data_IF_256952666391
#
_entry.id   IF_256952666391
#
_cell.length_a   1.000
_cell.length_b   1.000
_cell.length_c   1.000
_cell.angle_alpha   90.00
_cell.angle_beta   90.00
_cell.angle_gamma   90.00
#
_symmetry.space_group_name_H-M   'P 1'
#
loop_
_entity.id
_entity.type
_entity.pdbx_description
1 polymer ?
#
# COMPACT_ATOMS: atom_id res chain seq x y z
N UNK A 1 10.35 -13.18 15.72
CA UNK A 1 10.59 -12.57 14.86
C UNK A 1 9.02 -13.01 14.25
N UNK A 2 9.03 -14.42 14.30
CA UNK A 2 7.86 -14.83 13.48
C UNK A 2 6.18 -14.35 13.48
N UNK A 3 6.01 -14.15 14.96
CA UNK A 3 5.02 -13.25 15.34
C UNK A 3 4.20 -12.10 14.71
N UNK A 4 5.60 -11.14 14.15
CA UNK A 4 5.52 -9.90 13.59
C UNK A 4 5.26 -10.06 12.28
N UNK A 5 5.82 -11.28 11.06
CA UNK A 5 5.29 -11.35 10.01
C UNK A 5 4.14 -11.72 9.85
N UNK A 6 2.97 -12.29 10.96
CA UNK A 6 1.68 -13.07 10.76
C UNK A 6 1.17 -12.22 11.20
N UNK A 7 1.07 -10.95 11.88
CA UNK A 7 0.39 -9.71 12.04
C UNK A 7 0.17 -8.76 10.95
N UNK A 8 1.64 -8.91 10.10
CA UNK A 8 1.30 -8.22 8.75
C UNK A 8 0.96 -9.06 7.99
N UNK A 9 1.17 -10.07 7.55
CA UNK A 9 0.65 -10.85 6.61
C UNK A 9 -1.29 -10.84 6.85
N UNK A 10 -1.74 -11.12 8.10
CA UNK A 10 -3.01 -10.66 8.27
C UNK A 10 -3.87 -9.89 8.00
N UNK A 11 -3.12 -8.30 8.04
CA UNK A 11 -3.28 -7.11 7.71
C UNK A 11 -3.43 -6.84 6.53
N UNK A 12 -2.50 -7.14 5.55
CA UNK A 12 -2.39 -7.44 4.10
C UNK A 12 -3.30 -8.60 3.53
N UNK A 13 -3.79 -9.61 3.82
CA UNK A 13 -4.79 -10.45 3.67
C UNK A 13 -6.54 -9.51 3.52
N UNK A 14 -6.61 -8.75 4.71
CA UNK A 14 -7.50 -8.12 5.28
C UNK A 14 -7.83 -7.09 4.39
N UNK A 15 -7.24 -6.44 3.32
CA UNK A 15 -7.22 -5.59 2.62
C UNK A 15 -7.95 -5.92 1.32
N UNK A 16 -7.30 -7.19 0.94
CA UNK A 16 -7.20 -7.72 -0.63
C UNK A 16 -8.45 -8.85 -1.19
N UNK A 17 -8.67 -8.79 -0.37
CA UNK A 17 -10.22 -9.99 -0.28
C UNK A 17 -11.57 -9.77 -0.34
N UNK A 18 -11.94 -8.51 -0.24
CA UNK A 18 -13.08 -8.16 -0.30
C UNK A 18 -13.34 -7.77 -0.99
N UNK A 19 -14.77 -9.12 -2.13
CA UNK A 19 -15.33 -8.65 -2.99
C UNK A 19 -16.35 -7.39 -2.95
N UNK A 20 -15.74 -6.24 -4.18
CA UNK A 20 -16.60 -4.39 -4.33
C UNK A 20 -15.14 -4.04 -4.03
N UNK A 21 -14.44 -3.87 -3.48
CA UNK A 21 -13.75 -2.88 -3.02
C UNK A 21 -13.18 -1.97 -4.03
N UNK A 22 -13.32 -2.32 -5.45
CA UNK A 22 -13.04 -1.51 -6.60
C UNK A 22 -14.32 -0.46 -6.10
N UNK A 23 -15.19 -0.49 -5.99
CA UNK A 23 -16.45 0.41 -5.78
C UNK A 23 -16.73 1.08 -4.63
N UNK A 24 -15.78 0.68 -3.78
CA UNK A 24 -16.22 1.54 -2.31
C UNK A 24 -15.72 3.01 -2.48
N UNK A 25 -16.79 3.76 -1.45
CA UNK A 25 -15.90 4.98 -1.03
C UNK A 25 -15.33 5.30 0.54
N UNK A 26 -13.94 5.28 0.55
CA UNK A 26 -13.72 6.48 0.09
C UNK A 26 -12.73 6.12 -1.08
N UNK A 27 -12.71 7.93 -2.12
CA UNK A 27 -11.46 7.64 -3.32
C UNK A 27 -12.51 6.77 -4.86
N UNK A 28 -13.97 6.50 -4.63
CA UNK A 28 -14.30 6.11 -5.90
C UNK A 28 -14.33 6.98 -7.00
N UNK A 29 -14.68 8.76 -6.92
CA UNK A 29 -15.11 9.45 -8.29
C UNK A 29 -13.07 9.42 -8.27
N UNK A 30 -12.36 9.87 -8.06
CA UNK A 30 -11.11 10.06 -8.62
C UNK A 30 -10.62 8.39 -9.56
N UNK A 31 -11.15 7.49 -9.24
CA UNK A 31 -10.94 5.80 -9.84
C UNK A 31 -11.50 5.90 -10.75
N UNK A 32 -12.99 6.33 -10.76
CA UNK A 32 -14.34 6.28 -11.85
C UNK A 32 -14.45 6.84 -13.25
N UNK A 33 -13.84 8.24 -12.36
CA UNK A 33 -14.09 9.47 -13.10
C UNK A 33 -13.43 9.75 -14.66
N UNK A 34 -12.22 9.54 -14.51
CA UNK A 34 -11.47 9.62 -15.79
C UNK A 34 -11.69 8.64 -17.15
N UNK A 35 -12.31 6.92 -16.57
CA UNK A 35 -12.32 6.40 -17.43
C UNK A 35 -13.99 6.40 -18.25
N UNK A 36 -15.09 6.99 -16.78
CA UNK A 36 -16.39 7.95 -17.32
C UNK A 36 -16.18 8.24 -18.29
N UNK A 37 -15.44 9.32 -18.08
CA UNK A 37 -15.40 10.59 -18.87
C UNK A 37 -15.13 10.45 -20.34
N UNK A 38 -13.98 9.34 -20.48
CA UNK A 38 -13.91 8.96 -21.78
C UNK A 38 -14.70 7.94 -22.62
N UNK A 39 -15.40 7.24 -21.36
CA UNK A 39 -16.40 6.53 -21.93
C UNK A 39 -17.80 7.16 -22.68
N UNK A 40 -17.92 8.96 -22.21
CA UNK A 40 -18.48 9.88 -22.41
C UNK A 40 -17.93 10.00 -23.63
N UNK A 41 -17.31 10.74 -23.56
CA UNK A 41 -16.72 11.56 -24.70
C UNK A 41 -16.88 10.09 -25.67
N UNK A 42 -16.64 9.22 -26.10
CA UNK A 42 -16.41 8.48 -27.39
C UNK A 42 -17.85 8.16 -27.41
N UNK A 43 -18.91 7.97 -26.74
CA UNK A 43 -20.10 7.85 -26.97
C UNK A 43 -20.38 9.21 -27.74
N UNK A 44 -20.34 10.31 -27.56
CA UNK A 44 -20.60 11.96 -27.75
C UNK A 44 -19.39 12.27 -29.22
N UNK A 45 -18.31 11.59 -29.64
CA UNK A 45 -17.86 11.63 -29.98
C UNK A 45 -18.14 11.33 -32.03
N UNK A 46 -19.32 10.47 -32.02
CA UNK A 46 -19.94 10.03 -32.95
C UNK A 46 -21.21 10.84 -33.83
N UNK A 47 -21.48 11.45 -33.08
CA UNK A 47 -22.54 12.34 -33.00
C UNK A 47 -21.77 13.73 -34.17
N UNK A 48 -20.26 13.95 -34.07
CA UNK A 48 -20.09 15.28 -34.64
C UNK A 48 -20.30 15.25 -35.96
N UNK A 49 -20.53 16.34 -36.23
CA UNK A 49 -21.04 16.60 -37.92
C UNK A 49 -19.95 15.96 -38.93
N UNK A 50 -20.65 15.25 -40.07
CA UNK A 50 -19.71 13.81 -40.59
C UNK A 50 -19.67 12.75 -39.78
N UNK A 51 -20.16 12.69 -38.50
CA UNK A 51 -19.70 11.13 -37.97
C UNK A 51 -21.18 10.03 -39.08
N UNK A 52 -20.68 8.85 -39.48
CA UNK A 52 -21.55 8.29 -40.05
C UNK A 52 -21.68 7.42 -39.23
N UNK A 53 -23.25 7.67 -38.72
CA UNK A 53 -24.15 7.17 -37.87
C UNK A 53 -24.68 5.47 -38.52
N UNK A 54 -24.20 4.76 -39.24
CA UNK A 54 -24.87 3.83 -39.50
C UNK A 54 -26.36 3.12 -39.45
N UNK A 55 -26.15 3.33 -37.91
CA UNK A 55 -27.49 2.24 -37.25
C UNK A 55 -27.47 3.14 -35.24
N UNK A 56 -28.63 3.43 -35.63
CA UNK A 56 -29.25 4.18 -34.37
C UNK A 56 -29.88 2.83 -33.64
N UNK A 57 -30.16 1.83 -33.88
CA UNK A 57 -30.64 1.00 -32.85
C UNK A 57 -29.38 0.63 -31.78
N UNK A 58 -27.98 0.64 -32.68
CA UNK A 58 -26.68 0.14 -32.10
C UNK A 58 -26.52 1.18 -31.41
N UNK A 59 -26.41 2.14 -31.64
CA UNK A 59 -26.47 3.67 -30.79
C UNK A 59 -27.14 3.83 -29.62
N UNK A 60 -28.31 3.55 -29.60
CA UNK A 60 -28.94 3.78 -28.42
C UNK A 60 -28.58 2.33 -27.21
N UNK A 61 -28.58 1.15 -28.21
CA UNK A 61 -28.57 -0.03 -27.24
C UNK A 61 -26.53 0.11 -26.49
N UNK A 62 -25.94 1.13 -26.90
CA UNK A 62 -24.51 1.53 -26.70
C UNK A 62 -24.68 2.45 -25.41
N UNK A 63 -25.80 3.62 -26.01
CA UNK A 63 -25.97 4.56 -24.35
C UNK A 63 -26.68 3.47 -23.53
N UNK A 64 -27.77 2.80 -23.93
CA UNK A 64 -28.34 1.62 -22.33
C UNK A 64 -27.18 0.92 -22.09
N UNK A 65 -26.07 0.45 -22.64
CA UNK A 65 -25.57 -0.65 -21.53
C UNK A 65 -24.82 0.63 -20.93
N UNK A 66 -24.18 1.68 -21.55
CA UNK A 66 -23.28 2.87 -20.93
C UNK A 66 -24.00 3.48 -19.75
N UNK A 67 -25.24 3.36 -19.31
CA UNK A 67 -26.39 3.66 -18.41
C UNK A 67 -26.43 2.49 -17.50
N UNK A 68 -26.63 1.05 -17.94
CA UNK A 68 -26.49 -0.05 -17.15
C UNK A 68 -25.08 0.18 -16.05
N UNK A 69 -24.00 0.17 -16.72
CA UNK A 69 -22.67 0.18 -16.23
C UNK A 69 -22.74 1.42 -15.13
N UNK A 70 -23.33 2.67 -15.48
CA UNK A 70 -23.35 3.99 -14.58
C UNK A 70 -24.17 3.30 -13.44
N UNK A 71 -25.29 2.73 -13.51
CA UNK A 71 -25.85 2.02 -12.36
C UNK A 71 -25.50 0.79 -11.67
N UNK A 72 -24.67 0.40 -12.33
CA UNK A 72 -23.69 -0.78 -11.61
C UNK A 72 -22.96 -0.03 -10.35
N UNK A 73 -22.69 0.83 -10.00
CA UNK A 73 -22.02 1.55 -8.98
C UNK A 73 -22.71 1.71 -7.73
N UNK A 74 -24.40 1.64 -8.12
CA UNK A 74 -25.37 1.72 -7.17
C UNK A 74 -25.46 0.70 -6.50
N UNK A 75 -24.94 -0.66 -7.04
CA UNK A 75 -25.89 -2.32 -6.26
C UNK A 75 -25.17 -2.57 -4.83
N UNK A 76 -25.51 -2.74 -4.13
CA UNK A 76 -24.74 -3.46 -3.30
C UNK A 76 -23.55 -4.79 -3.17
N UNK A 77 -22.53 -3.98 -3.73
CA UNK A 77 -21.58 -5.01 -3.56
C UNK A 77 -20.95 -5.72 -2.65
N UNK A 78 -21.18 -5.73 -1.21
CA UNK A 78 -20.55 -6.25 -0.13
C UNK A 78 -21.37 -7.93 -0.54
N UNK A 79 -22.86 -7.61 -0.96
CA UNK A 79 -23.58 -9.15 -0.52
C UNK A 79 -23.91 -9.96 -2.35
N UNK A 80 -22.77 -9.82 -3.21
CA UNK A 80 -22.73 -10.47 -4.26
C UNK A 80 -21.28 -11.06 -4.36
N UNK A 81 -21.80 -11.78 -5.15
CA UNK A 81 -20.62 -13.16 -5.06
C UNK A 81 -19.41 -12.37 -5.93
N UNK A 82 -18.21 -13.19 -6.02
CA UNK A 82 -16.64 -13.29 -6.15
C UNK A 82 -16.49 -12.88 -7.25
N UNK A 83 -17.41 -13.13 -8.58
CA UNK A 83 -16.68 -13.20 -9.50
C UNK A 83 -18.00 -11.83 -10.40
N UNK A 84 -19.04 -11.11 -9.21
CA UNK A 84 -19.71 -10.20 -10.04
C UNK A 84 -19.47 -9.16 -10.57
N UNK A 85 -17.97 -8.21 -9.60
CA UNK A 85 -17.03 -7.31 -9.89
C UNK A 85 -16.66 -7.44 -11.55
N UNK A 86 -16.20 -8.60 -12.29
CA UNK A 86 -16.23 -8.48 -13.55
C UNK A 86 -17.43 -7.88 -14.48
N UNK A 87 -18.35 -7.92 -14.13
CA UNK A 87 -19.46 -7.68 -15.32
C UNK A 87 -19.49 -6.04 -15.60
N UNK A 88 -19.14 -5.49 -14.60
CA UNK A 88 -18.80 -4.16 -14.68
C UNK A 88 -18.22 -3.41 -16.09
N UNK A 89 -17.14 -4.04 -16.19
CA UNK A 89 -15.93 -4.02 -17.15
C UNK A 89 -16.24 -5.01 -18.69
N UNK A 90 -17.10 -5.78 -18.57
CA UNK A 90 -17.36 -6.66 -19.56
C UNK A 90 -19.22 -5.98 -20.21
N UNK A 91 -19.79 -5.32 -19.55
CA UNK A 91 -21.28 -4.32 -19.77
C UNK A 91 -20.40 -3.45 -20.72
N UNK A 92 -19.18 -2.97 -19.78
CA UNK A 92 -18.38 -1.43 -20.56
C UNK A 92 -17.96 -1.97 -22.34
N UNK A 93 -17.50 -3.08 -21.78
CA UNK A 93 -16.94 -3.79 -24.00
C UNK A 93 -18.18 -4.08 -24.25
N UNK A 94 -19.07 -4.24 -23.74
CA UNK A 94 -20.21 -5.06 -24.84
C UNK A 94 -20.84 -3.53 -25.36
N UNK A 95 -20.96 -2.11 -24.31
CA UNK A 95 -21.12 -1.08 -24.66
C UNK A 95 -20.20 -0.52 -26.27
N UNK A 96 -19.06 -0.70 -25.59
CA UNK A 96 -18.46 -0.11 -27.36
C UNK A 96 -18.27 -1.25 -28.59
N UNK A 97 -18.67 -1.90 -27.84
CA UNK A 97 -19.12 -3.40 -29.29
C UNK A 97 -20.07 -2.45 -30.21
N UNK A 98 -20.95 -2.33 -28.95
CA UNK A 98 -22.20 -1.68 -30.15
C UNK A 98 -21.90 -0.56 -30.33
N UNK A 99 -21.08 0.47 -30.25
CA UNK A 99 -20.70 1.56 -30.24
C UNK A 99 -19.89 1.31 -31.69
N UNK A 100 -18.94 0.58 -32.12
CA UNK A 100 -18.23 0.09 -33.02
C UNK A 100 -18.93 -0.41 -34.43
N UNK A 101 -19.87 -0.96 -33.84
CA UNK A 101 -21.15 -1.59 -34.91
C UNK A 101 -22.04 -0.26 -35.43
N UNK A 102 -22.10 0.88 -34.79
CA UNK A 102 -22.92 1.67 -34.88
C UNK A 102 -21.78 2.62 -35.91
N UNK A 103 -20.93 3.20 -35.52
CA UNK A 103 -19.70 3.89 -36.07
C UNK A 103 -18.93 3.34 -37.43
N UNK A 104 -18.79 1.82 -37.78
CA UNK A 104 -17.62 1.60 -38.64
C UNK A 104 -16.41 1.27 -38.36
N UNK A 105 -15.76 0.74 -39.74
CA UNK A 105 -14.70 0.22 -39.88
C UNK A 105 -13.13 1.60 -39.48
N UNK A 106 -13.37 2.26 -39.45
CA UNK A 106 -12.53 3.38 -39.24
C UNK A 106 -12.43 4.55 -38.42
N UNK A 107 -13.79 4.22 -37.75
CA UNK A 107 -14.24 5.38 -37.22
C UNK A 107 -12.65 5.74 -35.07
N UNK A 108 -11.97 4.98 -35.68
CA UNK A 108 -10.81 4.62 -34.31
C UNK A 108 -11.34 4.34 -33.23
N UNK A 109 -12.93 4.06 -33.25
CA UNK A 109 -13.13 4.09 -31.53
C UNK A 109 -12.87 2.96 -31.19
N UNK A 110 -12.12 1.36 -32.01
CA UNK A 110 -12.09 0.62 -31.03
C UNK A 110 -10.51 0.78 -29.97
N UNK A 111 -9.95 2.04 -29.64
CA UNK A 111 -8.86 2.23 -29.01
C UNK A 111 -9.95 2.52 -27.56
N UNK A 112 -10.92 2.84 -27.90
CA UNK A 112 -12.13 2.82 -26.71
C UNK A 112 -11.84 1.44 -25.77
N UNK A 113 -11.85 0.18 -26.52
CA UNK A 113 -11.42 -1.23 -26.09
C UNK A 113 -10.05 -1.01 -25.15
N UNK A 114 -9.47 -0.31 -24.57
CA UNK A 114 -8.20 0.02 -23.72
C UNK A 114 -8.80 0.74 -22.46
N UNK A 115 -9.75 1.06 -22.26
CA UNK A 115 -10.25 1.93 -21.37
C UNK A 115 -11.36 0.92 -20.28
N UNK A 116 -12.00 -0.57 -20.42
CA UNK A 116 -12.21 -1.18 -19.79
C UNK A 116 -10.83 -1.81 -19.12
N UNK A 117 -9.53 -2.45 -20.42
CA UNK A 117 -8.95 -3.17 -20.31
C UNK A 117 -7.58 -2.34 -18.94
N UNK A 118 -7.39 -1.21 -18.72
CA UNK A 118 -6.69 -0.39 -17.78
C UNK A 118 -7.40 -0.40 -16.96
N UNK A 119 -8.82 -0.49 -16.85
CA UNK A 119 -9.35 -0.19 -15.35
C UNK A 119 -9.33 -1.07 -14.96
N UNK A 120 -9.82 -1.98 -15.69
CA UNK A 120 -9.75 -4.02 -14.74
C UNK A 120 -7.97 -4.39 -14.68
N UNK A 121 -7.33 -3.89 -15.27
CA UNK A 121 -5.63 -4.35 -14.93
C UNK A 121 -5.73 -3.31 -13.71
N UNK A 122 -6.19 -1.84 -13.25
CA UNK A 122 -5.66 -1.29 -12.17
C UNK A 122 -6.69 -1.70 -11.00
N UNK A 123 -7.57 -2.20 -10.76
CA UNK A 123 -8.25 -2.27 -10.01
C UNK A 123 -9.02 -3.78 -9.90
N UNK A 124 -8.85 -4.49 -10.83
CA UNK A 124 -9.50 -5.70 -10.69
C UNK A 124 -8.30 -6.57 -9.94
N UNK A 125 -8.55 -7.98 -10.23
CA UNK A 125 -8.16 -9.64 -9.99
C UNK A 125 -7.35 -9.84 -11.36
N UNK A 126 -6.29 -10.56 -11.45
CA UNK A 126 -5.43 -10.98 -12.68
C UNK A 126 -6.56 -11.92 -13.15
N UNK A 127 -7.38 -12.31 -12.62
CA UNK A 127 -8.41 -13.11 -13.44
C UNK A 127 -9.52 -12.87 -14.38
N UNK A 128 -9.88 -11.42 -12.98
CA UNK A 128 -10.91 -10.56 -13.89
C UNK A 128 -10.56 -9.89 -15.28
N UNK A 129 -8.98 -9.23 -15.36
CA UNK A 129 -8.67 -8.80 -16.24
C UNK A 129 -8.18 -9.27 -17.18
N UNK A 130 -7.95 -10.87 -17.10
CA UNK A 130 -8.13 -11.87 -18.40
C UNK A 130 -9.07 -12.16 -19.09
N UNK A 131 -10.26 -12.26 -18.16
CA UNK A 131 -11.75 -12.12 -18.96
C UNK A 131 -11.64 -11.08 -19.50
N UNK A 132 -11.21 -9.58 -19.27
CA UNK A 132 -11.45 -8.21 -20.00
C UNK A 132 -10.69 -8.26 -21.46
N UNK A 133 -9.57 -8.93 -20.98
CA UNK A 133 -8.49 -9.38 -22.39
C UNK A 133 -9.11 -10.19 -23.20
N UNK A 134 -9.61 -11.35 -23.09
CA UNK A 134 -10.70 -12.39 -24.04
C UNK A 134 -11.69 -11.14 -24.58
N UNK A 135 -12.58 -10.21 -23.60
CA UNK A 135 -13.84 -9.84 -24.55
C UNK A 135 -13.55 -9.10 -25.44
N UNK A 136 -12.25 -8.30 -24.77
CA UNK A 136 -11.48 -6.96 -26.21
C UNK A 136 -11.09 -7.80 -26.87
N UNK A 137 -10.72 -9.18 -26.90
CA UNK A 137 -10.24 -9.64 -28.20
C UNK A 137 -11.52 -10.56 -28.77
N UNK A 138 -12.69 -10.86 -28.51
CA UNK A 138 -13.80 -11.45 -29.17
C UNK A 138 -14.61 -10.42 -29.79
N UNK A 139 -14.70 -9.06 -29.24
CA UNK A 139 -15.39 -7.55 -29.34
C UNK A 139 -14.30 -7.91 -30.86
N UNK A 140 -12.82 -7.56 -31.44
CA UNK A 140 -12.64 -7.48 -32.31
C UNK A 140 -12.45 -8.59 -33.08
N UNK A 141 -12.72 -9.75 -33.13
CA UNK A 141 -13.47 -11.34 -33.50
C UNK A 141 -14.64 -10.80 -34.44
N UNK A 142 -15.79 -10.97 -33.93
CA UNK A 142 -16.97 -10.16 -33.61
C UNK A 142 -17.46 -9.22 -34.56
N UNK A 143 -16.72 -7.94 -34.53
CA UNK A 143 -16.62 -6.77 -35.41
C UNK A 143 -16.13 -6.66 -37.06
N UNK A 144 -14.74 -7.70 -36.69
CA UNK A 144 -14.14 -8.31 -37.76
C UNK A 144 -14.97 -8.97 -38.85
N UNK A 145 -15.51 -10.22 -38.52
CA UNK A 145 -16.86 -10.94 -38.61
C UNK A 145 -18.23 -10.12 -39.40
N UNK A 146 -18.48 -9.25 -38.86
CA UNK A 146 -20.03 -8.47 -39.04
C UNK A 146 -19.11 -7.43 -40.18
N UNK A 147 -18.40 -7.09 -40.66
CA UNK A 147 -17.76 -6.10 -41.28
C UNK A 147 -17.12 -6.78 -42.49
N UNK A 148 -16.77 -7.93 -42.48
CA UNK A 148 -17.02 -9.05 -43.75
C UNK A 148 -15.21 -8.67 -43.86
N UNK A 149 -14.25 -8.61 -43.31
CA UNK A 149 -13.05 -8.18 -42.99
C UNK A 149 -12.32 -9.68 -43.49
N UNK A 150 -11.25 -8.92 -44.07
CA UNK A 150 -10.35 -10.18 -44.96
C UNK A 150 -9.48 -11.01 -43.87
N UNK A 151 -9.54 -11.79 -44.40
CA UNK A 151 -9.14 -13.27 -43.19
C UNK A 151 -7.99 -12.87 -42.95
N UNK A 152 -6.91 -12.10 -43.63
CA UNK A 152 -5.15 -11.85 -42.92
C UNK A 152 -5.35 -10.99 -42.40
N UNK A 153 -6.16 -10.00 -42.63
CA UNK A 153 -6.35 -8.72 -41.45
C UNK A 153 -7.06 -9.43 -40.34
N UNK A 154 -8.04 -9.89 -40.14
CA UNK A 154 -8.27 -10.30 -38.92
C UNK A 154 -7.38 -11.15 -38.48
N UNK A 155 -6.67 -11.73 -38.83
CA UNK A 155 -5.54 -12.94 -37.80
C UNK A 155 -4.92 -11.95 -37.28
N UNK A 156 -4.25 -10.72 -38.07
CA UNK A 156 -3.03 -9.84 -37.64
C UNK A 156 -3.88 -9.21 -36.52
N UNK A 157 -5.28 -8.55 -36.67
CA UNK A 157 -5.82 -7.99 -35.72
C UNK A 157 -6.11 -8.62 -34.65
N UNK A 158 -6.46 -9.66 -34.52
CA UNK A 158 -6.73 -10.65 -33.21
C UNK A 158 -5.23 -10.82 -32.70
N UNK A 159 -4.48 -11.00 -33.00
CA UNK A 159 -3.17 -11.68 -33.06
C UNK A 159 -2.40 -10.29 -31.92
N UNK A 160 -2.28 -8.96 -33.06
CA UNK A 160 -2.32 -7.63 -32.42
C UNK A 160 -3.01 -7.22 -31.17
N UNK A 161 -4.09 -7.33 -30.90
CA UNK A 161 -5.49 -7.13 -29.78
C UNK A 161 -4.45 -8.54 -28.57
N UNK A 162 -4.40 -9.20 -28.76
CA UNK A 162 -4.31 -10.31 -27.75
C UNK A 162 -2.74 -10.06 -27.37
N UNK A 163 -1.69 -10.03 -28.18
CA UNK A 163 -0.57 -9.39 -27.75
C UNK A 163 -0.21 -8.01 -26.65
N UNK A 164 -0.91 -6.80 -27.09
CA UNK A 164 -1.18 -5.87 -26.48
C UNK A 164 -2.00 -5.75 -24.99
N UNK A 165 -3.01 -6.81 -25.41
CA UNK A 165 -4.13 -7.11 -24.13
C UNK A 165 -3.21 -7.56 -23.38
N UNK A 166 -2.71 -9.21 -23.55
CA UNK A 166 -1.72 -9.76 -22.82
C UNK A 166 -0.67 -8.92 -22.18
N UNK A 167 0.02 -7.99 -22.77
CA UNK A 167 1.19 -8.27 -22.49
C UNK A 167 1.15 -6.60 -21.05
N UNK A 168 -0.29 -5.54 -21.41
CA UNK A 168 -0.55 -4.63 -20.69
C UNK A 168 -1.18 -5.50 -19.64
N UNK A 169 -2.05 -6.24 -19.65
CA UNK A 169 -2.28 -7.14 -18.08
C UNK A 169 -0.80 -7.62 -17.46
N UNK A 170 -0.54 -8.31 -17.90
CA UNK A 170 0.91 -9.19 -17.09
C UNK A 170 1.85 -7.98 -16.85
N UNK A 171 2.15 -6.91 -17.41
CA UNK A 171 2.77 -6.23 -17.00
C UNK A 171 2.76 -5.25 -16.05
N UNK A 172 1.32 -4.73 -15.90
CA UNK A 172 0.88 -3.75 -15.25
C UNK A 172 0.60 -4.47 -13.71
N UNK A 173 0.46 -5.90 -13.68
CA UNK A 173 -0.22 -6.27 -12.51
C UNK A 173 1.34 -6.76 -11.66
N UNK A 174 2.44 -7.12 -12.89
CA UNK A 174 3.89 -7.17 -12.51
C UNK A 174 3.96 -6.51 -11.56
N UNK A 175 4.06 -4.86 -12.41
CA UNK A 175 4.24 -3.45 -11.34
C UNK A 175 3.47 -3.45 -9.85
N UNK A 176 2.18 -3.87 -9.93
CA UNK A 176 1.64 -3.28 -9.17
C UNK A 176 1.87 -4.48 -7.70
N UNK A 177 1.77 -5.79 -8.46
CA UNK A 177 3.33 -6.61 -7.16
C UNK A 177 4.34 -6.16 -6.70
N UNK A 178 4.84 -5.71 -7.51
CA UNK A 178 6.31 -5.02 -6.95
C UNK A 178 6.04 -3.81 -6.29
N UNK A 179 5.53 -2.88 -6.26
CA UNK A 179 5.14 -1.82 -6.09
C UNK A 179 4.53 -1.74 -4.50
N UNK A 180 3.59 -3.05 -4.56
CA UNK A 180 3.20 -3.42 -3.22
C UNK A 180 3.97 -3.88 -1.88
N UNK A 181 4.37 -4.96 -2.71
CA UNK A 181 5.95 -5.58 -2.10
C UNK A 181 6.75 -4.40 -1.42
N UNK A 182 7.26 -3.77 -2.41
CA UNK A 182 7.98 -2.81 -2.08
C UNK A 182 7.46 -1.59 -0.57
N UNK A 183 6.03 -1.11 -1.06
CA UNK A 183 5.56 -0.21 0.20
C UNK A 183 5.59 -1.25 1.11
N UNK A 184 4.94 -2.55 1.64
CA UNK A 184 5.41 -3.41 3.05
C UNK A 184 6.67 -3.25 2.99
N UNK A 185 7.53 -3.97 2.46
CA UNK A 185 8.97 -3.55 2.99
C UNK A 185 9.42 -2.42 3.54
N UNK A 186 9.06 -1.25 2.59
CA UNK A 186 9.81 0.14 3.33
C UNK A 186 8.70 0.65 4.11
N UNK A 187 7.67 0.02 5.35
CA UNK A 187 6.98 0.20 5.90
C UNK A 187 7.15 -0.79 7.01
N UNK A 188 7.68 -1.71 7.38
CA UNK A 188 8.85 -2.56 8.09
C UNK A 188 9.83 -1.80 8.05
N UNK A 189 10.80 -1.40 7.55
CA UNK A 189 12.22 -0.96 7.94
C UNK A 189 11.94 0.58 8.44
N UNK A 190 10.72 1.40 7.97
CA UNK A 190 10.59 2.61 8.50
C UNK A 190 10.27 2.14 10.60
N UNK A 191 9.61 1.08 10.52
CA UNK A 191 9.00 0.70 11.69
C UNK A 191 10.54 0.33 12.77
N UNK A 192 11.62 -0.11 12.07
CA UNK A 192 12.30 -1.15 12.46
C UNK A 192 13.28 0.33 13.40
N UNK A 193 13.59 1.34 12.11
CA UNK A 193 14.47 2.77 12.23
C UNK A 193 13.57 3.40 13.40
N UNK A 194 12.34 3.28 13.66
CA UNK A 194 11.81 4.07 14.50
C UNK A 194 11.78 3.95 16.01
N UNK A 195 12.11 2.21 16.00
CA UNK A 195 12.11 1.56 17.24
C UNK A 195 13.38 2.11 17.49
N UNK A 196 14.60 1.73 17.13
CA UNK A 196 15.92 1.97 17.28
C UNK A 196 16.50 3.28 17.60
N UNK A 197 16.05 4.27 17.01
CA UNK A 197 15.61 5.47 17.23
C UNK A 197 14.80 6.08 18.60
N UNK A 198 13.68 5.82 19.23
CA UNK A 198 13.13 5.68 20.77
C UNK A 198 14.17 5.04 21.51
N UNK A 199 15.04 3.83 21.08
CA UNK A 199 16.12 3.39 22.05
C UNK A 199 16.94 4.40 22.21
N UNK A 200 17.29 4.20 21.46
CA UNK A 200 18.51 5.68 21.31
C UNK A 200 18.29 7.30 21.96
N UNK A 201 17.42 7.81 21.76
CA UNK A 201 16.69 8.77 22.49
C UNK A 201 16.45 8.72 24.17
N UNK A 202 16.16 6.95 24.64
CA UNK A 202 15.75 6.75 26.15
C UNK A 202 17.37 6.92 26.52
N UNK A 203 17.99 5.98 25.99
CA UNK A 203 20.12 5.90 26.50
C UNK A 203 19.94 7.65 27.06
N UNK A 204 19.89 8.30 25.65
CA UNK A 204 20.24 9.90 25.64
C UNK A 204 19.72 10.38 26.76
N UNK A 205 18.31 10.76 27.18
CA UNK A 205 17.73 11.14 28.01
C UNK A 205 17.77 10.77 29.43
N UNK A 206 18.42 9.32 29.65
CA UNK A 206 18.61 8.54 30.76
C UNK A 206 19.71 8.93 31.37
N UNK A 207 20.98 9.47 30.46
CA UNK A 207 22.24 9.92 30.41
C UNK A 207 22.13 11.41 30.87
N UNK A 208 21.53 12.39 30.31
CA UNK A 208 21.47 13.53 30.41
C UNK A 208 21.00 13.84 31.60
N UNK A 209 19.55 13.00 31.85
CA UNK A 209 18.93 13.23 33.26
C UNK A 209 19.79 12.86 34.43
N UNK A 210 20.99 11.13 34.32
CA UNK A 210 21.24 11.06 35.35
C UNK A 210 22.58 12.09 35.63
N UNK A 211 23.11 12.27 34.44
CA UNK A 211 24.26 13.58 34.92
C UNK A 211 23.65 15.06 35.81
N UNK A 212 22.84 14.87 35.40
CA UNK A 212 21.99 16.91 35.63
C UNK A 212 21.62 16.03 37.66
N UNK A 213 20.73 14.99 37.57
CA UNK A 213 20.57 15.04 38.90
C UNK A 213 21.57 14.68 39.79
N UNK A 214 22.83 13.96 39.43
CA UNK A 214 23.95 13.85 40.35
C UNK A 214 24.63 14.84 40.40
N UNK A 215 24.69 15.88 39.32
CA UNK A 215 25.58 17.22 39.34
C UNK A 215 24.40 17.93 41.16
N UNK A 216 23.13 18.00 40.75
CA UNK A 216 22.24 19.29 41.65
C UNK A 216 22.00 18.21 43.44
N UNK A 217 22.44 17.00 43.51
CA UNK A 217 22.29 16.30 44.33
C UNK A 217 23.63 16.39 45.35
N UNK A 218 24.58 16.75 44.66
CA UNK A 218 26.34 16.98 44.99
C UNK A 218 26.02 18.40 45.42
N UNK A 219 26.22 19.20 44.90
CA UNK A 219 25.71 20.76 44.71
C UNK A 219 25.03 21.06 45.96
N UNK A 220 24.16 20.53 46.13
CA UNK A 220 23.04 20.23 47.64
C UNK A 220 23.88 19.63 48.87
N UNK A 221 24.40 18.60 48.58
CA UNK A 221 25.62 17.93 49.76
C UNK A 221 26.34 18.81 50.31
N UNK A 222 26.98 19.30 49.23
CA UNK A 222 27.88 20.44 49.75
C UNK A 222 27.73 21.48 50.24
N UNK A 223 26.18 22.18 50.50
CA UNK A 223 25.85 23.19 50.35
C UNK A 223 25.58 22.95 52.21
N UNK A 224 24.85 21.95 52.35
CA UNK A 224 24.50 21.22 53.33
C UNK A 224 25.73 20.97 54.21
N UNK A 225 26.98 20.39 53.73
CA UNK A 225 28.72 19.73 54.42
C UNK A 225 28.97 21.23 55.12
N UNK A 226 28.90 22.36 54.24
CA UNK A 226 29.26 23.48 54.68
C UNK A 226 28.64 24.27 55.58
N UNK A 227 27.52 24.26 55.95
CA UNK A 227 26.74 24.42 56.32
C UNK A 227 26.53 23.59 57.95
N UNK A 228 27.11 22.57 57.99
CA UNK A 228 27.51 22.03 58.97
C UNK A 228 28.31 21.97 59.81
N UNK A 229 30.14 22.58 59.13
CA UNK A 229 30.88 23.08 59.35
C UNK A 229 31.08 24.49 60.46
N UNK A 230 29.30 25.67 60.13
CA UNK A 230 28.86 26.61 60.62
C UNK A 230 29.01 26.56 62.09
N UNK A 231 27.84 25.65 62.05
CA UNK A 231 27.09 25.16 62.99
C UNK A 231 28.46 24.03 64.10
N UNK A 232 28.60 24.80 65.55
CA UNK A 232 29.45 23.86 66.58
C UNK A 232 28.84 22.42 66.95
N UNK A 233 30.07 22.13 67.50
CA UNK A 233 29.63 20.64 67.56
C UNK A 233 28.83 19.91 68.51
N UNK A 234 27.46 19.50 68.17
CA UNK A 234 25.99 19.51 68.86
C UNK A 234 25.45 18.07 68.14
N UNK A 235 23.92 17.70 68.28
CA UNK A 235 23.50 16.86 67.72
C UNK A 235 22.38 17.23 66.16
N UNK A 236 22.16 18.45 66.55
CA UNK A 236 22.19 19.22 64.90
C UNK A 236 22.98 19.03 63.62
N UNK A 237 24.20 19.14 63.85
CA UNK A 237 25.41 19.50 63.12
C UNK A 237 25.64 17.68 62.05
N UNK A 238 25.23 16.82 63.68
CA UNK A 238 25.50 15.11 63.52
C UNK A 238 24.10 14.99 62.69
N UNK A 239 23.17 15.02 62.61
CA UNK A 239 21.90 14.69 61.63
C UNK A 239 22.00 15.44 60.50
N UNK A 240 22.53 16.81 60.34
CA UNK A 240 23.25 16.99 59.21
C UNK A 240 24.03 16.41 57.87
N UNK A 241 25.08 15.77 59.08
CA UNK A 241 25.95 15.22 57.89
C UNK A 241 25.45 13.89 57.75
N UNK A 242 25.10 12.67 58.59
CA UNK A 242 24.09 12.04 58.45
C UNK A 242 23.34 12.06 56.89
N UNK A 243 22.43 13.19 56.95
CA UNK A 243 21.43 13.99 55.67
C UNK A 243 22.82 13.25 54.76
N UNK A 244 23.42 14.13 54.53
CA UNK A 244 24.62 13.99 53.86
C UNK A 244 25.47 12.79 52.77
N UNK A 245 25.36 11.75 53.98
CA UNK A 245 25.63 10.47 54.00
C UNK A 245 24.71 9.59 53.23
N UNK A 246 23.53 9.84 53.44
CA UNK A 246 22.63 9.47 52.77
C UNK A 246 22.49 9.95 50.94
N UNK A 247 22.56 10.91 51.05
CA UNK A 247 22.65 11.63 49.64
C UNK A 247 23.50 11.09 48.77
N UNK A 248 24.48 10.66 48.97
CA UNK A 248 26.15 10.55 49.01
C UNK A 248 25.54 8.77 48.67
N UNK A 249 25.21 7.89 49.69
CA UNK A 249 23.87 7.04 48.94
C UNK A 249 23.39 6.62 48.01
N UNK A 250 22.09 7.86 47.67
CA UNK A 250 21.48 7.60 46.81
C UNK A 250 22.42 8.00 45.43
N UNK A 251 23.40 9.13 45.23
CA UNK A 251 24.28 9.19 44.36
C UNK A 251 24.55 8.08 43.34
N UNK A 252 25.29 6.74 44.69
CA UNK A 252 25.62 5.85 44.38
C UNK A 252 24.71 4.86 43.66
N UNK A 253 23.12 4.68 44.15
CA UNK A 253 22.67 3.97 44.06
C UNK A 253 22.03 4.65 42.37
N UNK A 254 22.14 5.88 42.18
CA UNK A 254 21.40 6.20 40.70
C UNK A 254 22.70 6.26 40.09
N UNK A 255 24.13 6.24 39.88
CA UNK A 255 24.83 5.77 38.90
C UNK A 255 24.73 4.28 38.59
N UNK A 256 25.03 3.89 39.49
CA UNK A 256 24.59 2.12 39.34
C UNK A 256 23.49 1.99 38.50
N UNK A 257 22.54 2.39 38.60
CA UNK A 257 21.15 2.23 37.99
C UNK A 257 21.10 2.46 36.74
N UNK A 258 22.12 3.84 36.39
CA UNK A 258 22.04 4.16 34.68
C UNK A 258 22.80 3.89 34.20
N UNK A 259 24.18 2.82 34.45
CA UNK A 259 25.10 2.15 33.98
C UNK A 259 24.47 0.93 33.89
N UNK A 260 23.21 0.15 34.21
CA UNK A 260 22.46 -1.16 34.11
C UNK A 260 21.88 -0.82 33.06
N UNK A 261 21.34 0.43 33.20
CA UNK A 261 20.16 0.82 32.06
C UNK A 261 21.38 0.93 30.47
N UNK A 262 22.23 1.29 30.71
CA UNK A 262 22.97 1.12 29.24
C UNK A 262 23.47 -0.08 28.85
N UNK A 263 23.91 -1.11 29.85
CA UNK A 263 24.26 -1.88 29.17
C UNK A 263 23.20 -3.53 28.74
N UNK A 264 22.10 -3.21 29.12
CA UNK A 264 21.02 -4.33 28.69
C UNK A 264 20.53 -3.85 27.17
N UNK A 265 20.95 -2.33 26.65
CA UNK A 265 20.51 -2.47 25.42
C UNK A 265 21.76 -2.49 24.48
N UNK A 266 23.04 -2.87 24.72
CA UNK A 266 23.83 -3.52 24.48
C UNK A 266 23.98 -4.59 24.14
N UNK A 267 23.80 -5.55 25.04
CA UNK A 267 23.74 -7.10 25.16
C UNK A 267 23.42 -7.85 24.19
N UNK A 268 22.16 -7.01 23.87
CA UNK A 268 20.41 -8.04 22.99
C UNK A 268 21.54 -7.66 21.50
N UNK A 269 22.03 -6.62 20.89
CA UNK A 269 23.03 -6.73 19.42
C UNK A 269 23.51 -8.15 19.15
N UNK A 270 24.40 -8.99 20.28
CA UNK A 270 25.61 -9.02 20.24
C UNK A 270 25.33 -10.43 20.34
N UNK A 271 24.20 -10.89 20.82
CA UNK A 271 23.71 -12.29 20.59
C UNK A 271 22.87 -12.69 19.09
N UNK A 272 23.03 -12.24 17.73
CA UNK A 272 22.34 -12.31 16.95
C UNK A 272 23.38 -12.63 15.88
N UNK A 273 24.71 -13.32 16.01
CA UNK A 273 25.77 -13.20 15.25
C UNK A 273 27.27 -14.13 15.37
N UNK A 274 27.09 -15.49 15.51
CA UNK A 274 27.74 -16.72 15.34
C UNK A 274 27.34 -17.48 15.38
N UNK A 275 27.16 -18.94 14.71
CA UNK A 275 27.54 -20.45 14.72
C UNK A 275 28.83 -20.40 14.88
N UNK A 276 29.76 -20.97 16.18
CA UNK A 276 30.69 -21.54 16.04
C UNK A 276 30.72 -23.07 15.24
N UNK A 277 31.17 -23.12 14.25
CA UNK A 277 32.13 -24.36 13.14
C UNK A 277 33.14 -24.80 13.95
N UNK A 278 32.97 -26.41 14.60
CA UNK A 278 34.16 -27.01 15.67
C UNK A 278 35.14 -26.82 14.53
N UNK A 279 36.38 -26.55 15.05
CA UNK A 279 37.73 -26.66 14.45
C UNK A 279 37.97 -27.89 14.36
N UNK A 280 39.28 -28.41 13.72
CA UNK A 280 40.00 -29.46 13.42
C UNK A 280 40.71 -30.07 14.41
N UNK A 281 40.16 -31.31 15.06
CA UNK A 281 40.70 -31.92 15.63
C UNK A 281 41.93 -33.31 14.95
N UNK A 282 42.99 -33.22 14.76
CA UNK A 282 43.64 -34.41 14.34
C UNK A 282 44.36 -35.19 15.04
N UNK A 283 44.00 -36.61 14.10
CA UNK A 283 45.05 -37.55 14.50
C UNK A 283 45.11 -38.34 13.04
#
# INVERSE_FOLDING_TARGET
>A
MEKSTEHWQALTDTDGDTTGWQFRRPGLVPRVAPFGLVAVVATLSILVPDGDVYSWPEYVASIALLFVCAGAFLLPWRRLPAWTPVLVPLVHTASVLELILASGVTSGVGLVLLVPLIWSVLFHRRWESACVVVAVVAVQLVSSLVQSTPGDVVLRRVLLWSAVGGLIAVAAHGLRDRVRTSLVANAALQAEVRELSLARERDRIAADLGESVVRRIFEAGLDLHATAAMIGEGPAQRRLLHGVAELDGVIRALRESVFALGDEGGTAAADSGAPEGPGPGGH
#
